data_IF_304145416007
#
_entry.id   IF_304145416007
#
_cell.length_a   1.000
_cell.length_b   1.000
_cell.length_c   1.000
_cell.angle_alpha   90.00
_cell.angle_beta   90.00
_cell.angle_gamma   90.00
#
_symmetry.space_group_name_H-M   'P 1'
#
loop_
_entity.id
_entity.type
_entity.pdbx_description
1 polymer ?
#
# COMPACT_ATOMS: atom_id res chain seq x y z
N UNK A 1 -54.70 16.01 17.20
CA UNK A 1 -54.12 16.25 15.81
C UNK A 1 -52.84 17.14 16.74
N UNK A 2 -51.27 16.35 15.78
CA UNK A 2 -50.18 16.82 16.21
C UNK A 2 -48.68 16.35 16.95
N UNK A 3 -49.06 14.87 16.66
CA UNK A 3 -47.62 14.27 17.97
C UNK A 3 -46.98 13.12 17.63
N UNK A 4 -47.44 13.06 16.17
CA UNK A 4 -46.49 11.42 15.83
C UNK A 4 -46.21 11.95 13.99
N UNK A 5 -45.46 13.26 13.84
CA UNK A 5 -44.38 13.65 12.82
C UNK A 5 -43.65 14.07 12.72
N UNK A 6 -43.10 13.49 14.06
CA UNK A 6 -41.21 13.88 14.13
C UNK A 6 -40.47 12.80 13.92
N UNK A 7 -40.99 12.01 13.99
CA UNK A 7 -40.02 10.76 14.28
C UNK A 7 -39.04 9.60 12.66
N UNK A 8 -39.55 10.25 11.59
CA UNK A 8 -39.26 9.64 10.31
C UNK A 8 -38.18 10.45 9.64
N UNK A 9 -37.74 11.68 10.06
CA UNK A 9 -36.48 12.19 9.13
C UNK A 9 -35.14 11.78 10.10
N UNK A 10 -34.87 11.25 11.22
CA UNK A 10 -33.67 10.96 11.84
C UNK A 10 -32.86 9.38 10.99
N UNK A 11 -33.56 8.82 10.16
CA UNK A 11 -33.27 7.53 9.84
C UNK A 11 -32.33 7.41 8.55
N UNK A 12 -32.72 9.17 7.91
CA UNK A 12 -31.90 9.15 6.49
C UNK A 12 -30.67 9.73 6.12
N UNK A 13 -30.60 10.71 7.83
CA UNK A 13 -29.54 11.64 8.13
C UNK A 13 -28.22 10.54 8.62
N UNK A 14 -28.37 9.58 8.86
CA UNK A 14 -27.47 8.65 9.50
C UNK A 14 -26.75 7.73 8.63
N UNK A 15 -27.42 7.49 7.37
CA UNK A 15 -26.12 6.83 5.87
C UNK A 15 -25.40 7.97 4.58
N UNK A 16 -25.63 9.47 5.25
CA UNK A 16 -24.65 10.23 4.68
C UNK A 16 -23.22 10.34 5.20
N UNK A 17 -23.14 9.77 6.47
CA UNK A 17 -21.72 9.56 7.21
C UNK A 17 -20.85 8.29 6.90
N UNK A 18 -20.00 8.60 5.51
CA UNK A 18 -18.82 7.50 5.70
C UNK A 18 -19.28 5.86 4.90
N UNK A 19 -19.98 6.30 3.68
CA UNK A 19 -19.32 5.24 3.00
C UNK A 19 -17.65 5.88 2.06
N UNK A 20 -16.63 5.07 3.20
CA UNK A 20 -16.10 5.40 2.37
C UNK A 20 -15.82 4.14 1.34
N UNK A 21 -15.41 4.90 0.23
CA UNK A 21 -15.22 4.13 -1.20
C UNK A 21 -14.45 2.61 -0.48
N UNK A 22 -14.68 1.54 -0.75
CA UNK A 22 -14.23 0.14 -0.60
C UNK A 22 -13.39 -0.10 -1.89
N UNK A 23 -11.66 0.79 -1.52
CA UNK A 23 -11.00 0.58 -2.59
C UNK A 23 -10.33 -0.78 -2.64
N UNK A 24 -10.60 -1.89 -3.56
CA UNK A 24 -9.66 -2.55 -3.81
C UNK A 24 -8.38 -2.27 -3.80
N UNK A 25 -7.39 -3.22 -2.90
CA UNK A 25 -6.30 -3.32 -2.58
C UNK A 25 -5.45 -4.13 -3.69
N UNK A 26 -4.47 -3.60 -4.31
CA UNK A 26 -3.85 -4.50 -5.07
C UNK A 26 -2.43 -5.26 -4.77
N UNK A 27 -2.15 -6.15 -5.27
CA UNK A 27 -1.33 -7.19 -4.72
C UNK A 27 0.06 -6.99 -5.96
N UNK A 28 0.92 -6.73 -5.25
CA UNK A 28 2.23 -6.89 -6.40
C UNK A 28 3.36 -7.75 -5.74
N UNK A 29 3.95 -8.84 -6.49
CA UNK A 29 5.09 -9.47 -6.02
C UNK A 29 6.28 -8.63 -6.49
N UNK A 30 7.13 -7.99 -5.79
CA UNK A 30 8.63 -7.93 -6.40
C UNK A 30 9.89 -8.58 -6.15
N UNK A 31 10.68 -8.35 -7.27
CA UNK A 31 11.98 -9.08 -7.18
C UNK A 31 12.85 -7.60 -7.42
N UNK A 32 14.08 -8.29 -6.75
CA UNK A 32 15.37 -6.71 -6.93
C UNK A 32 16.66 -7.87 -7.40
N UNK A 33 17.58 -7.70 -7.92
CA UNK A 33 18.75 -8.10 -8.19
C UNK A 33 20.30 -7.39 -8.54
N UNK A 34 21.03 -6.86 -7.94
CA UNK A 34 22.29 -6.62 -8.50
C UNK A 34 23.55 -7.19 -8.07
N UNK A 35 24.38 -6.13 -8.10
CA UNK A 35 26.13 -7.28 -7.40
C UNK A 35 26.48 -8.01 -6.03
N UNK A 36 25.70 -7.31 -5.27
CA UNK A 36 25.91 -7.59 -4.05
C UNK A 36 24.83 -7.85 -3.20
N UNK A 37 23.16 -7.41 -3.68
CA UNK A 37 22.21 -7.47 -2.61
C UNK A 37 21.21 -7.73 -3.64
N UNK A 38 20.04 -9.06 -3.38
CA UNK A 38 19.44 -9.45 -4.05
C UNK A 38 18.23 -9.52 -2.90
N UNK A 39 16.68 -9.57 -3.15
CA UNK A 39 15.24 -9.67 -2.64
C UNK A 39 14.50 -10.27 -3.24
N UNK A 40 13.52 -10.30 -2.87
CA UNK A 40 11.56 -10.64 -3.32
C UNK A 40 10.73 -10.35 -2.40
N UNK A 41 9.96 -9.70 -2.42
CA UNK A 41 8.52 -9.69 -1.33
C UNK A 41 7.46 -9.28 -2.08
N UNK A 42 6.14 -8.97 -1.17
CA UNK A 42 5.21 -8.64 -1.25
C UNK A 42 4.51 -7.09 -1.03
N UNK A 43 3.63 -6.56 -1.38
CA UNK A 43 3.86 -5.42 -2.04
C UNK A 43 1.94 -5.38 -2.16
N UNK A 44 1.34 -4.18 -1.05
CA UNK A 44 0.27 -3.96 -0.65
C UNK A 44 -0.38 -3.00 -1.42
N UNK A 45 -0.91 -2.25 -2.39
CA UNK A 45 -1.33 -0.75 -2.60
C UNK A 45 -2.56 -0.51 -3.38
N UNK A 46 -2.70 0.65 -2.64
CA UNK A 46 -4.31 1.31 -3.31
C UNK A 46 -3.99 2.19 -4.83
N UNK A 47 -5.25 1.51 -5.30
CA UNK A 47 -4.83 2.07 -6.67
C UNK A 47 -5.47 4.36 -6.53
N UNK A 48 -4.38 4.80 -7.29
CA UNK A 48 -4.82 6.10 -7.12
C UNK A 48 -6.01 6.30 -8.61
N UNK A 49 -6.41 5.44 -8.79
CA UNK A 49 -7.61 6.36 -10.16
C UNK A 49 -7.16 6.54 -11.88
N UNK A 50 -5.82 6.76 -11.96
CA UNK A 50 -5.34 6.66 -13.02
C UNK A 50 -4.41 5.67 -13.94
N UNK A 51 -4.23 4.37 -13.45
CA UNK A 51 -3.41 3.21 -13.65
C UNK A 51 -1.96 3.57 -12.33
N UNK A 52 -1.62 4.42 -11.98
CA UNK A 52 -0.46 4.82 -10.47
C UNK A 52 -1.07 3.93 -9.32
N UNK A 53 -0.28 3.43 -8.25
CA UNK A 53 -0.39 2.82 -7.15
C UNK A 53 0.24 3.56 -6.07
N UNK A 54 -0.11 3.74 -4.59
CA UNK A 54 0.05 4.16 -3.67
C UNK A 54 0.48 2.68 -2.75
N UNK A 55 1.44 1.88 -2.22
CA UNK A 55 2.38 1.08 -1.47
C UNK A 55 1.45 1.43 0.19
N UNK A 56 0.98 0.59 0.15
CA UNK A 56 0.19 0.69 1.84
C UNK A 56 0.85 -0.01 2.86
N UNK A 57 1.22 -1.31 2.01
CA UNK A 57 2.23 -2.20 3.16
C UNK A 57 2.64 -3.09 2.23
N UNK A 58 3.93 -4.10 2.99
CA UNK A 58 4.83 -4.76 2.13
C UNK A 58 6.09 -5.20 2.68
N UNK A 59 6.05 -6.77 2.64
CA UNK A 59 7.10 -7.26 3.67
C UNK A 59 8.27 -8.20 2.29
N UNK A 60 9.16 -8.61 2.80
CA UNK A 60 9.99 -9.64 2.01
C UNK A 60 11.43 -10.25 2.66
N UNK A 61 12.29 -10.52 1.70
CA UNK A 61 13.66 -10.68 2.42
C UNK A 61 14.38 -10.19 0.89
N UNK A 62 16.38 -9.98 1.70
CA UNK A 62 16.81 -9.41 1.15
C UNK A 62 18.04 -10.56 1.42
N UNK A 63 19.06 -10.76 0.34
CA UNK A 63 20.25 -11.04 1.03
C UNK A 63 21.26 -10.24 0.58
N UNK A 64 22.16 -9.83 1.51
CA UNK A 64 23.77 -8.51 0.97
C UNK A 64 24.90 -9.43 1.65
N UNK A 65 25.42 -9.37 0.64
CA UNK A 65 27.02 -9.85 1.23
C UNK A 65 26.68 -12.02 1.31
N UNK A 66 25.99 -12.40 1.05
CA UNK A 66 25.35 -13.72 0.96
C UNK A 66 24.74 -13.86 2.52
N UNK A 67 24.18 -13.03 3.18
CA UNK A 67 23.66 -12.81 4.43
C UNK A 67 21.75 -12.28 4.51
N UNK A 68 21.40 -13.46 4.91
CA UNK A 68 19.95 -12.78 4.63
C UNK A 68 19.19 -12.00 6.08
N UNK A 69 17.90 -11.02 5.13
CA UNK A 69 17.60 -10.10 5.96
C UNK A 69 16.24 -10.45 6.09
N UNK A 70 15.08 -9.69 6.73
CA UNK A 70 13.59 -9.13 6.41
C UNK A 70 13.46 -8.31 5.84
N UNK A 71 13.02 -8.11 4.72
CA UNK A 71 12.17 -6.51 5.08
C UNK A 71 10.85 -6.44 5.20
N UNK A 72 10.15 -5.11 5.42
CA UNK A 72 9.18 -4.19 6.39
C UNK A 72 9.72 -2.90 5.40
N UNK A 73 8.14 -2.63 5.33
CA UNK A 73 7.90 -1.47 4.42
C UNK A 73 7.99 -0.39 5.45
N UNK A 74 8.63 0.80 5.11
CA UNK A 74 7.86 1.75 6.37
C UNK A 74 7.35 2.87 5.26
N UNK A 75 6.16 3.00 5.73
CA UNK A 75 5.27 4.14 5.06
C UNK A 75 5.54 5.12 5.28
N UNK A 76 4.73 5.62 4.08
CA UNK A 76 5.45 7.32 3.40
C UNK A 76 4.17 7.89 4.07
N UNK A 77 4.01 9.02 5.60
CA UNK A 77 3.41 9.45 5.56
C UNK A 77 2.53 10.65 5.42
N UNK A 78 2.95 10.90 4.19
CA UNK A 78 2.87 12.04 3.42
C UNK A 78 1.96 11.59 2.13
N UNK A 79 1.59 10.51 2.00
CA UNK A 79 0.44 10.01 0.66
C UNK A 79 1.56 9.57 -0.35
N UNK A 80 1.30 10.69 -1.32
CA UNK A 80 1.53 10.32 -3.09
C UNK A 80 3.26 11.32 -2.74
N UNK A 81 3.40 12.38 -1.73
CA UNK A 81 4.45 13.53 -1.80
C UNK A 81 5.51 13.13 -1.10
N UNK A 82 6.93 13.02 -1.52
CA UNK A 82 7.78 12.63 -0.64
C UNK A 82 7.75 12.82 0.59
N UNK A 83 8.55 11.43 1.48
CA UNK A 83 8.91 11.72 3.28
C UNK A 83 10.25 11.55 3.01
N UNK A 84 10.99 12.53 4.53
CA UNK A 84 12.66 11.93 4.49
C UNK A 84 12.52 10.58 5.89
N UNK A 85 13.45 9.70 5.65
CA UNK A 85 13.50 8.45 6.34
C UNK A 85 13.79 8.62 7.53
N UNK A 86 13.27 7.84 8.76
CA UNK A 86 13.37 8.07 9.76
C UNK A 86 15.04 8.24 10.48
N UNK A 87 15.87 7.87 9.72
CA UNK A 87 17.44 8.32 9.94
C UNK A 87 18.00 9.18 9.03
N UNK A 88 16.72 9.69 8.48
CA UNK A 88 16.99 10.77 7.24
C UNK A 88 18.48 11.01 6.49
N UNK A 89 18.78 9.89 5.73
CA UNK A 89 19.35 9.43 4.75
C UNK A 89 18.13 9.31 2.95
N UNK A 90 17.34 8.53 3.12
CA UNK A 90 16.57 8.96 2.07
C UNK A 90 15.21 9.18 2.48
N UNK A 91 15.63 10.01 0.57
CA UNK A 91 13.78 10.66 0.34
C UNK A 91 13.09 9.24 -0.25
N UNK A 92 11.54 9.05 0.03
CA UNK A 92 10.55 7.94 -0.68
C UNK A 92 9.33 8.52 -0.74
N UNK A 93 8.46 7.61 -1.51
CA UNK A 93 6.95 8.34 -1.63
C UNK A 93 6.05 7.03 -2.05
N UNK A 94 6.39 5.92 -2.01
CA UNK A 94 5.59 4.51 -2.15
C UNK A 94 5.01 4.39 -3.69
N UNK A 95 5.03 5.14 -4.33
CA UNK A 95 4.62 5.08 -5.76
C UNK A 95 5.23 4.36 -6.73
N UNK A 96 3.80 3.23 -7.23
CA UNK A 96 4.46 2.37 -8.27
C UNK A 96 3.53 2.85 -9.20
N UNK A 97 4.35 2.59 -10.48
CA UNK A 97 3.89 3.09 -12.10
C UNK A 97 4.04 1.45 -12.66
N UNK A 98 3.45 0.71 -12.80
CA UNK A 98 3.56 -0.93 -12.95
C UNK A 98 3.68 -0.80 -15.10
N UNK A 99 2.69 0.56 -15.38
CA UNK A 99 2.47 0.60 -16.80
C UNK A 99 3.89 1.63 -17.50
N UNK A 100 4.51 1.87 -16.69
CA UNK A 100 5.86 3.04 -17.19
C UNK A 100 6.87 1.90 -16.86
N UNK A 101 7.69 2.88 -17.58
CA UNK A 101 9.40 2.49 -17.51
C UNK A 101 10.36 3.61 -17.05
N UNK A 102 10.88 3.63 -15.41
CA UNK A 102 10.76 2.84 -14.87
C UNK A 102 9.54 2.92 -14.25
N UNK A 103 9.23 1.63 -13.80
CA UNK A 103 8.31 1.02 -12.52
C UNK A 103 8.09 1.49 -10.95
N UNK A 104 9.27 2.47 -10.90
CA UNK A 104 8.55 3.81 -9.29
C UNK A 104 9.97 4.76 -9.55
N UNK A 105 9.38 6.39 -9.27
CA UNK A 105 10.28 7.37 -9.56
C UNK A 105 11.20 7.03 -8.69
N UNK A 106 12.19 8.33 -8.38
CA UNK A 106 13.15 8.60 -8.24
C UNK A 106 13.32 8.72 -6.61
N UNK A 107 12.25 8.77 -6.02
CA UNK A 107 12.12 8.10 -4.66
C UNK A 107 11.85 7.26 -3.66
N UNK A 108 10.85 6.32 -4.52
CA UNK A 108 11.11 4.64 -4.80
C UNK A 108 10.43 4.52 -3.55
N UNK A 109 10.70 2.58 -2.86
CA UNK A 109 10.49 2.19 -1.93
C UNK A 109 11.29 1.89 -0.51
N UNK A 110 10.73 2.70 0.44
CA UNK A 110 11.95 2.26 1.47
C UNK A 110 11.15 1.12 2.57
N UNK A 111 12.23 0.18 2.91
CA UNK A 111 11.99 -0.61 3.92
C UNK A 111 13.45 -0.51 4.99
N UNK A 112 12.71 -1.29 6.09
CA UNK A 112 13.56 -1.56 7.54
C UNK A 112 13.74 -3.08 7.14
N UNK A 113 15.11 -3.55 7.88
CA UNK A 113 15.25 -4.63 7.90
C UNK A 113 15.59 -5.33 9.18
N UNK A 114 15.12 -6.23 9.61
CA UNK A 114 15.13 -6.96 11.01
C UNK A 114 16.45 -6.35 11.92
N UNK A 115 17.54 -6.24 11.31
CA UNK A 115 18.38 -5.56 12.04
C UNK A 115 18.44 -4.55 12.32
N UNK A 116 17.20 -3.29 11.90
CA UNK A 116 16.99 -2.06 11.92
C UNK A 116 17.98 -1.44 11.10
N UNK A 117 18.22 -1.78 9.87
CA UNK A 117 18.84 -1.08 8.44
C UNK A 117 17.94 -0.50 7.59
N UNK A 118 17.96 0.81 7.31
CA UNK A 118 16.89 1.08 6.44
C UNK A 118 17.46 1.03 4.86
N UNK A 119 16.76 0.41 4.02
CA UNK A 119 17.01 0.20 2.42
C UNK A 119 15.50 0.97 1.72
N UNK A 120 16.56 1.01 0.82
CA UNK A 120 15.64 2.33 -0.56
C UNK A 120 15.46 1.60 -1.86
N UNK A 121 15.03 1.57 -2.55
CA UNK A 121 15.16 0.98 -3.88
C UNK A 121 14.31 2.21 -4.65
N UNK A 122 14.73 2.79 -6.10
CA UNK A 122 14.27 3.56 -6.68
C UNK A 122 14.61 3.43 -8.01
N UNK A 123 13.86 3.90 -8.89
CA UNK A 123 14.40 4.31 -10.47
C UNK A 123 14.71 5.42 -10.99
N UNK A 124 16.06 5.55 -11.58
CA UNK A 124 16.93 6.53 -11.99
C UNK A 124 16.22 6.88 -13.68
N UNK A 125 15.84 5.58 -14.34
CA UNK A 125 15.90 5.75 -15.88
C UNK A 125 15.01 4.56 -16.12
N UNK A 126 15.09 4.66 -17.34
CA UNK A 126 14.21 3.46 -17.80
C UNK A 126 15.33 2.02 -17.91
N UNK A 127 14.42 0.88 -17.26
CA UNK A 127 14.86 -0.24 -16.54
C UNK A 127 16.13 0.03 -15.94
N UNK A 128 16.45 0.90 -14.82
CA UNK A 128 17.60 1.29 -14.56
C UNK A 128 17.00 1.46 -12.84
N UNK A 129 17.90 0.50 -12.25
CA UNK A 129 16.90 1.36 -10.76
C UNK A 129 18.78 1.01 -10.10
N UNK A 130 18.23 1.57 -8.46
CA UNK A 130 19.02 1.68 -7.46
C UNK A 130 18.88 1.21 -6.10
N UNK A 131 19.59 0.39 -5.83
CA UNK A 131 19.46 -0.78 -4.48
C UNK A 131 20.48 0.31 -3.48
N UNK A 132 20.00 0.55 -2.53
CA UNK A 132 20.57 1.57 -1.47
C UNK A 132 20.23 1.15 0.32
N UNK A 133 21.21 0.35 0.96
CA UNK A 133 20.93 0.43 2.15
C UNK A 133 21.79 1.60 3.23
N UNK A 134 21.47 2.19 4.12
CA UNK A 134 21.75 3.73 4.93
C UNK A 134 23.39 3.37 5.42
N UNK A 135 24.48 2.15 5.25
CA UNK A 135 25.70 1.86 5.99
C UNK A 135 26.09 1.93 4.28
N UNK A 136 26.53 1.06 3.72
CA UNK A 136 27.59 0.96 2.74
C UNK A 136 26.91 0.89 1.63
N UNK A 137 26.18 0.18 1.36
CA UNK A 137 26.06 -0.81 -0.44
C UNK A 137 24.87 0.58 -0.92
N UNK A 138 25.60 1.07 -2.25
CA UNK A 138 24.60 1.52 -3.11
C UNK A 138 25.17 1.11 -4.92
N UNK A 139 24.22 0.44 -5.08
CA UNK A 139 24.65 -0.30 -6.50
C UNK A 139 23.39 -0.06 -7.59
N UNK A 140 23.84 -0.52 -9.01
CA UNK A 140 22.68 -0.54 -9.70
C UNK A 140 22.21 -1.63 -9.28
N UNK A 141 20.67 -2.03 -9.69
CA UNK A 141 19.63 -3.56 -9.46
C UNK A 141 18.80 -3.33 -10.29
N UNK A 142 18.62 -4.64 -10.62
CA UNK A 142 17.15 -4.36 -11.53
C UNK A 142 16.01 -4.49 -10.75
N UNK A 143 14.95 -4.17 -11.11
CA UNK A 143 13.45 -4.66 -10.35
C UNK A 143 12.32 -5.22 -10.86
N UNK A 144 11.45 -5.50 -10.20
CA UNK A 144 10.37 -5.94 -11.22
C UNK A 144 9.41 -6.30 -10.41
N UNK A 145 8.17 -6.16 -10.84
CA UNK A 145 7.07 -6.17 -10.56
C UNK A 145 6.21 -7.32 -10.89
N UNK A 146 5.27 -8.27 -10.63
CA UNK A 146 4.28 -8.79 -11.20
C UNK A 146 2.81 -8.66 -10.24
N UNK A 147 1.75 -8.48 -11.17
CA UNK A 147 0.43 -8.25 -10.59
C UNK A 147 0.05 -9.35 -10.03
N UNK A 148 -0.30 -9.74 -8.91
CA UNK A 148 -0.92 -10.53 -8.45
C UNK A 148 -2.52 -10.73 -8.27
N UNK A 149 -2.65 -9.27 -8.80
CA UNK A 149 -4.50 -9.06 -8.83
C UNK A 149 -5.26 -8.15 -7.83
N UNK A 150 -6.46 -8.10 -7.21
CA UNK A 150 -6.84 -7.37 -6.32
C UNK A 150 -7.18 -8.48 -5.22
N UNK A 151 -7.23 -8.37 -3.99
CA UNK A 151 -7.54 -8.78 -2.61
C UNK A 151 -8.68 -8.28 -2.07
N UNK A 152 -10.02 -9.49 -2.69
CA UNK A 152 -11.24 -9.44 -2.24
C UNK A 152 -11.53 -8.26 -0.95
N UNK A 153 -12.36 -7.81 -0.45
CA UNK A 153 -12.48 -7.26 0.77
C UNK A 153 -13.03 -8.55 1.53
N UNK A 154 -13.21 -8.48 3.20
CA UNK A 154 -13.82 -9.30 4.08
C UNK A 154 -15.06 -9.05 4.15
N UNK A 155 -15.60 -10.37 3.56
CA UNK A 155 -17.15 -10.03 3.42
C UNK A 155 -17.98 -9.77 4.62
N UNK A 156 -17.42 -9.21 5.80
CA UNK A 156 -17.85 -8.91 6.98
C UNK A 156 -18.44 -7.73 6.52
N UNK A 157 -18.03 -6.51 5.62
CA UNK A 157 -18.77 -4.82 4.98
C UNK A 157 -19.65 -5.79 4.54
N UNK A 158 -20.04 -6.62 3.99
CA UNK A 158 -21.48 -6.75 3.30
C UNK A 158 -22.43 -7.52 3.99
N UNK A 159 -21.73 -8.32 5.36
CA UNK A 159 -22.13 -8.49 6.29
C UNK A 159 -22.95 -7.95 7.26
N UNK A 160 -22.26 -6.73 7.56
CA UNK A 160 -22.16 -5.48 8.43
C UNK A 160 -23.64 -4.92 7.27
N UNK A 161 -23.79 -4.51 6.27
CA UNK A 161 -24.89 -4.12 5.43
C UNK A 161 -25.93 -4.61 5.11
N UNK A 162 -25.94 -5.98 5.15
CA UNK A 162 -27.26 -7.05 5.33
C UNK A 162 -27.62 -6.82 6.49
N UNK A 163 -26.57 -7.14 7.63
CA UNK A 163 -27.09 -7.03 8.47
C UNK A 163 -28.10 -5.87 9.48
N UNK A 164 -28.01 -5.01 8.97
CA UNK A 164 -28.36 -3.56 9.11
C UNK A 164 -29.87 -3.46 8.41
N UNK A 165 -29.59 -4.08 7.41
CA UNK A 165 -31.02 -4.03 6.60
C UNK A 165 -31.95 -5.03 7.20
N UNK A 166 -31.55 -5.53 7.39
CA UNK A 166 -32.32 -7.18 8.28
C UNK A 166 -32.95 -6.80 9.38
N UNK A 167 -32.38 -5.45 10.41
CA UNK A 167 -32.69 -5.20 11.45
C UNK A 167 -34.01 -3.89 11.05
N UNK A 168 -33.59 -3.58 10.15
CA UNK A 168 -34.51 -2.26 9.90
C UNK A 168 -35.79 -3.58 9.15
N UNK A 169 -35.50 -4.23 8.64
CA UNK A 169 -36.89 -5.21 7.96
C UNK A 169 -37.56 -5.63 9.10
N UNK A 170 -37.10 -6.46 10.27
CA UNK A 170 -37.62 -6.85 11.33
C UNK A 170 -38.31 -5.81 12.13
N UNK A 171 -37.95 -4.14 11.81
CA UNK A 171 -38.46 -3.41 13.38
C UNK A 171 -40.07 -3.00 12.63
N UNK A 172 -40.16 -3.38 11.21
CA UNK A 172 -41.29 -2.80 10.77
C UNK A 172 -42.35 -3.95 10.54
N UNK A 173 -42.20 -5.03 11.12
CA UNK A 173 -42.97 -5.93 11.38
C UNK A 173 -43.32 -6.26 12.62
N UNK A 174 -42.97 -5.43 13.98
CA UNK A 174 -43.04 -5.05 15.00
C UNK A 174 -44.37 -4.33 15.43
#
# INVERSE_FOLDING_TARGET
MNMFKSLSIAVIAALSFGMSQAQATELFDFTFSGPSASGSGTLVANPNGDGTFTVISGSGTETVLGASDTLTLLLNPNGISFAKSPNGIFLFNDQLFPTANPLMDQYGLLFATSSGTEVNIWGTDANAYIYANQRTIKESTTFSLNDEGVIPEPASIALLGLGLLAFTAVRRKS
#
